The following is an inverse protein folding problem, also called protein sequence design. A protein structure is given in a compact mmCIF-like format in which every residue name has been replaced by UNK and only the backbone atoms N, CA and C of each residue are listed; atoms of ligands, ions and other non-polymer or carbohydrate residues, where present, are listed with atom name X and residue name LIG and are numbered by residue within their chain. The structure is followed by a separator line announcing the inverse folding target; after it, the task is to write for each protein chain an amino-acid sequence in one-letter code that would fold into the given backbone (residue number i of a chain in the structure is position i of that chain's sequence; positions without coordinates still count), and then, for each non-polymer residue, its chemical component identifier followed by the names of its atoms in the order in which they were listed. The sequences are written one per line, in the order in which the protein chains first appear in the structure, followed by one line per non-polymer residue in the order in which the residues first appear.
data_IF_598459200487
#
_entry.id   IF_598459200487
#
_cell.length_a   1.000
_cell.length_b   1.000
_cell.length_c   1.000
_cell.angle_alpha   90.00
_cell.angle_beta   90.00
_cell.angle_gamma   90.00
#
_symmetry.space_group_name_H-M   'P 1'
#
loop_
_entity.id
_entity.type
_entity.pdbx_description
1 polymer ?
#
# COMPACT_ATOMS: atom_id res chain seq x y z
N UNK A 1 -23.49 22.07 3.01
CA UNK A 1 -22.47 21.33 2.90
C UNK A 1 -22.45 19.89 2.49
N UNK A 2 -22.19 19.28 1.81
CA UNK A 2 -22.50 17.72 1.13
C UNK A 2 -21.56 17.36 1.40
N UNK A 3 -21.67 16.25 2.61
CA UNK A 3 -20.40 15.40 2.48
C UNK A 3 -20.62 14.37 1.45
N UNK A 4 -19.62 14.85 0.89
CA UNK A 4 -19.50 13.20 -0.71
C UNK A 4 -19.40 12.34 -0.01
N UNK A 5 -20.46 11.16 0.13
CA UNK A 5 -20.40 9.67 0.36
C UNK A 5 -19.93 9.55 -0.79
N UNK A 6 -18.09 9.36 -1.21
CA UNK A 6 -17.26 8.82 -2.18
C UNK A 6 -17.52 7.12 -2.26
N UNK A 7 -18.73 6.81 -2.81
CA UNK A 7 -18.83 5.35 -3.52
C UNK A 7 -17.88 5.26 -3.88
N UNK A 8 -16.81 4.31 -4.00
CA UNK A 8 -15.77 4.20 -4.78
C UNK A 8 -16.65 3.57 -6.31
N UNK A 9 -15.78 4.03 -7.07
CA UNK A 9 -16.02 4.12 -8.31
C UNK A 9 -16.03 2.94 -8.92
N UNK A 10 -17.57 2.19 -10.14
CA UNK A 10 -17.90 0.88 -10.09
C UNK A 10 -16.17 0.04 -11.02
N UNK A 11 -15.36 0.68 -11.12
CA UNK A 11 -14.01 0.39 -11.34
C UNK A 11 -13.41 -0.73 -10.37
N UNK A 12 -14.26 -0.79 -8.88
CA UNK A 12 -13.77 -1.52 -7.97
C UNK A 12 -13.34 -2.94 -8.46
N UNK A 13 -12.57 -3.24 -9.24
CA UNK A 13 -12.38 -5.01 -9.50
C UNK A 13 -12.01 -5.34 -8.34
N UNK A 14 -12.14 -6.36 -8.02
CA UNK A 14 -11.96 -7.08 -6.70
C UNK A 14 -10.48 -7.71 -7.27
N UNK A 15 -9.43 -7.27 -6.64
CA UNK A 15 -7.93 -8.01 -6.64
C UNK A 15 -7.23 -8.34 -5.66
N UNK A 16 -6.78 -9.54 -6.16
CA UNK A 16 -5.86 -10.25 -5.25
C UNK A 16 -4.45 -8.96 -4.73
N UNK A 17 -3.60 -8.94 -3.93
CA UNK A 17 -2.82 -8.47 -3.38
C UNK A 17 -2.35 -9.26 -2.03
N UNK A 18 -0.95 -9.23 -2.06
CA UNK A 18 -0.05 -10.50 -1.22
C UNK A 18 0.22 -8.93 -0.39
N UNK A 19 0.01 -9.13 1.04
CA UNK A 19 0.80 -8.58 1.82
C UNK A 19 2.62 -9.29 2.08
N UNK A 20 3.13 -8.35 2.04
CA UNK A 20 4.57 -8.33 1.98
C UNK A 20 5.39 -8.27 3.20
N UNK A 21 5.88 -8.65 4.28
CA UNK A 21 6.66 -8.06 5.40
C UNK A 21 7.46 -7.57 5.66
N UNK A 22 8.50 -6.70 5.70
CA UNK A 22 9.56 -6.58 5.96
C UNK A 22 10.29 -7.66 6.46
N UNK A 23 11.39 -8.19 6.61
CA UNK A 23 12.57 -9.27 7.18
C UNK A 23 13.68 -8.40 7.09
N UNK A 24 14.50 -8.36 8.45
CA UNK A 24 15.75 -7.33 8.27
C UNK A 24 16.62 -8.38 8.73
N UNK A 25 17.50 -8.05 7.86
CA UNK A 25 18.86 -9.31 8.23
C UNK A 25 20.22 -8.72 7.86
N UNK A 26 20.90 -9.14 9.25
CA UNK A 26 22.19 -8.37 9.44
C UNK A 26 22.86 -8.48 7.92
N UNK A 27 23.30 -6.97 7.83
CA UNK A 27 23.88 -6.95 5.75
C UNK A 27 25.77 -7.68 6.54
N UNK A 28 26.20 -8.15 7.46
CA UNK A 28 27.27 -8.56 7.70
C UNK A 28 28.47 -7.51 8.08
N UNK A 29 28.16 -6.30 7.76
CA UNK A 29 28.63 -4.87 7.71
C UNK A 29 28.66 -3.79 9.08
N UNK A 30 27.64 -3.93 9.47
CA UNK A 30 27.12 -3.38 10.28
C UNK A 30 25.79 -2.51 10.32
N UNK A 31 25.36 -2.40 9.10
CA UNK A 31 24.02 -2.30 8.31
C UNK A 31 22.87 -3.44 8.38
N UNK A 32 21.20 -2.73 7.98
CA UNK A 32 20.60 -3.94 7.80
C UNK A 32 20.07 -4.00 6.57
N UNK A 33 19.78 -4.89 5.98
CA UNK A 33 18.82 -5.18 4.81
C UNK A 33 17.64 -5.71 5.19
N UNK A 34 16.62 -4.25 4.30
CA UNK A 34 15.68 -4.99 4.42
C UNK A 34 14.68 -5.50 3.46
N UNK A 35 14.58 -7.00 3.39
CA UNK A 35 13.68 -7.78 2.77
C UNK A 35 12.45 -8.05 2.70
N UNK A 36 11.62 -8.38 2.08
CA UNK A 36 10.25 -8.14 2.36
C UNK A 36 9.51 -9.74 1.45
N UNK A 37 8.89 -10.41 2.29
CA UNK A 37 8.40 -11.62 2.04
C UNK A 37 7.20 -11.68 1.44
N UNK A 38 6.77 -12.60 1.16
CA UNK A 38 5.18 -12.54 0.80
C UNK A 38 4.53 -13.32 2.24
N UNK A 39 3.49 -12.89 2.70
CA UNK A 39 2.67 -12.83 3.75
C UNK A 39 1.59 -13.38 3.27
N UNK A 40 0.26 -13.53 4.12
CA UNK A 40 -0.79 -13.53 3.63
C UNK A 40 -1.85 -12.71 2.17
N UNK A 41 -2.49 -13.31 1.55
CA UNK A 41 -3.11 -12.74 0.71
C UNK A 41 -4.70 -12.12 1.02
N UNK A 42 -4.83 -11.22 0.21
CA UNK A 42 -5.91 -9.51 0.87
C UNK A 42 -6.81 -9.84 -0.61
N UNK A 43 -7.78 -9.62 -0.72
CA UNK A 43 -8.76 -9.04 -1.31
C UNK A 43 -9.43 -7.58 -1.46
N UNK A 44 -9.15 -7.10 -2.70
CA UNK A 44 -9.90 -5.57 -1.96
C UNK A 44 -9.87 -4.96 -3.11
N UNK A 45 -10.35 -3.27 -3.62
CA UNK A 45 -10.24 -2.75 -4.52
C UNK A 45 -9.47 -1.80 -4.59
N UNK A 46 -8.51 -1.12 -5.46
CA UNK A 46 -8.38 -0.55 -6.12
C UNK A 46 -8.68 0.90 -6.73
N UNK A 47 -8.65 2.08 -6.35
CA UNK A 47 -8.68 3.42 -6.38
C UNK A 47 -7.68 4.33 -6.81
N UNK A 48 -7.49 5.14 -7.95
CA UNK A 48 -6.36 6.54 -7.51
C UNK A 48 -7.27 7.06 -6.75
N UNK A 49 -6.13 7.93 -6.16
CA UNK A 49 -6.23 8.93 -5.01
C UNK A 49 -5.69 10.26 -5.27
N UNK A 50 -4.84 9.91 -6.44
CA UNK A 50 -4.11 11.38 -6.93
C UNK A 50 -3.14 11.13 -7.12
N UNK A 51 -2.03 12.14 -6.56
CA UNK A 51 -0.71 12.23 -7.06
C UNK A 51 -0.23 12.84 -5.95
N UNK A 52 0.54 12.30 -5.28
CA UNK A 52 1.45 12.58 -4.04
C UNK A 52 3.23 13.48 -4.34
N UNK A 53 3.43 14.85 -3.96
CA UNK A 53 4.92 14.72 -4.39
C UNK A 53 5.51 14.59 -2.99
N UNK A 54 6.22 14.07 -3.35
CA UNK A 54 7.65 13.60 -2.29
C UNK A 54 8.86 14.12 -2.40
N UNK A 55 9.11 15.32 -1.78
CA UNK A 55 10.29 15.77 -1.56
C UNK A 55 11.22 14.51 -1.22
N UNK A 56 12.30 14.31 -1.79
CA UNK A 56 13.61 13.26 -2.03
C UNK A 56 14.64 13.72 -2.19
N UNK A 57 16.01 14.16 -1.56
CA UNK A 57 16.85 14.32 -1.78
C UNK A 57 17.05 15.55 -2.94
N UNK A 58 16.28 16.89 -2.69
CA UNK A 58 16.08 17.77 -3.52
C UNK A 58 15.31 17.55 -4.61
N UNK A 59 14.95 16.69 -4.91
CA UNK A 59 13.57 16.44 -6.08
C UNK A 59 12.52 16.14 -5.80
N UNK A 60 11.62 16.61 -6.18
CA UNK A 60 10.17 16.56 -6.50
C UNK A 60 9.64 15.49 -7.42
N UNK A 61 9.44 14.15 -6.41
CA UNK A 61 9.18 12.61 -7.05
C UNK A 61 7.64 13.03 -6.81
N UNK A 62 6.89 13.20 -8.01
CA UNK A 62 5.64 13.10 -8.15
C UNK A 62 5.06 11.79 -8.14
N UNK A 63 4.78 10.89 -7.07
CA UNK A 63 4.21 9.32 -7.42
C UNK A 63 3.14 9.45 -7.43
N UNK A 64 2.49 8.46 -8.35
CA UNK A 64 0.63 8.00 -7.85
C UNK A 64 0.40 7.55 -7.06
N UNK A 65 -0.66 8.21 -6.25
CA UNK A 65 -1.35 7.41 -4.69
C UNK A 65 -2.84 6.83 -5.19
N UNK A 66 -2.45 5.79 -4.67
CA UNK A 66 -4.13 5.03 -3.97
C UNK A 66 -4.46 4.86 -2.81
N UNK A 67 -5.72 4.59 -3.75
CA UNK A 67 -6.25 3.50 -2.18
C UNK A 67 -6.57 2.47 -2.79
N UNK A 68 -6.51 1.73 -1.54
CA UNK A 68 -6.85 0.02 -1.46
C UNK A 68 -7.69 0.15 -0.42
N UNK A 69 -9.03 -0.28 -0.52
CA UNK A 69 -10.05 -1.22 0.10
C UNK A 69 -9.87 -2.26 0.38
N UNK A 70 -9.40 -3.28 2.08
CA UNK A 70 -9.48 -4.19 2.23
C UNK A 70 -10.60 -4.70 2.79
N UNK A 71 -11.17 -6.67 2.19
CA UNK A 71 -11.88 -6.38 3.16
C UNK A 71 -11.76 -7.61 4.26
N UNK A 72 -12.27 -7.50 5.00
CA UNK A 72 -11.58 -8.09 6.61
C UNK A 72 -10.91 -7.57 7.72
N UNK A 73 -10.37 -8.21 8.40
CA UNK A 73 -9.18 -7.74 9.54
C UNK A 73 -7.86 -8.46 9.00
N UNK A 74 -6.74 -7.17 8.71
CA UNK A 74 -5.58 -7.83 9.04
C UNK A 74 -4.97 -6.61 9.38
N UNK A 75 -3.68 -7.20 10.44
CA UNK A 75 -2.51 -6.24 11.11
C UNK A 75 -1.76 -6.15 9.93
N UNK A 76 -2.04 -4.52 10.17
CA UNK A 76 -1.16 -3.79 8.39
C UNK A 76 -0.48 -3.19 9.51
N UNK A 77 0.63 -3.02 9.08
CA UNK A 77 1.46 -2.05 9.52
C UNK A 77 2.35 -1.08 8.43
N UNK A 78 2.70 -0.02 8.64
CA UNK A 78 3.38 0.92 7.71
C UNK A 78 4.38 0.44 7.23
N UNK A 79 5.29 -0.52 7.96
CA UNK A 79 6.46 -1.25 7.16
C UNK A 79 6.24 -2.22 6.31
N UNK A 80 5.01 -2.77 5.85
CA UNK A 80 4.76 -3.71 5.38
C UNK A 80 4.30 -3.01 3.53
N UNK A 81 4.18 -3.87 2.87
CA UNK A 81 3.96 -3.20 1.04
C UNK A 81 2.76 -4.17 0.36
N UNK A 82 2.18 -4.06 0.25
CA UNK A 82 0.86 -4.42 -0.46
C UNK A 82 1.36 -5.18 -1.98
N UNK A 83 1.70 -6.43 -3.06
CA UNK A 83 1.94 -6.14 -4.01
C UNK A 83 0.83 -6.57 -4.81
N UNK A 84 0.66 -6.04 -5.89
CA UNK A 84 -0.28 -6.85 -7.50
C UNK A 84 0.04 -7.37 -8.23
N UNK A 85 0.59 -8.27 -8.50
CA UNK A 85 1.46 -8.97 -9.51
C UNK A 85 2.87 -8.14 -9.75
N UNK A 86 3.36 -7.90 -10.80
CA UNK A 86 4.58 -6.65 -10.97
C UNK A 86 4.42 -5.11 -9.71
N UNK A 87 3.20 -5.00 -9.79
CA UNK A 87 3.13 -3.71 -9.15
C UNK A 87 3.18 -4.03 -7.12
N UNK A 88 3.85 -2.61 -6.56
CA UNK A 88 4.72 -2.87 -5.31
C UNK A 88 3.98 -1.47 -5.01
N UNK A 89 3.11 -1.65 -4.04
CA UNK A 89 2.38 -0.36 -2.81
C UNK A 89 2.96 -0.26 -1.34
N UNK A 90 3.90 0.64 -0.85
CA UNK A 90 3.82 0.93 -0.27
C UNK A 90 2.97 1.28 0.93
N UNK A 91 2.62 0.91 2.13
CA UNK A 91 1.49 1.85 2.80
C UNK A 91 2.23 2.68 3.66
N UNK A 92 1.07 4.09 3.60
CA UNK A 92 1.67 5.06 4.05
C UNK A 92 0.69 5.47 5.31
N UNK A 93 -0.95 4.90 5.23
CA UNK A 93 -1.91 5.24 6.13
C UNK A 93 -2.63 4.17 6.07
N UNK A 94 -3.46 3.79 6.97
CA UNK A 94 -4.02 2.70 7.18
C UNK A 94 -5.43 3.64 7.61
N UNK A 95 -6.48 3.23 7.59
CA UNK A 95 -7.97 3.56 8.24
C UNK A 95 -8.57 2.58 8.62
N UNK A 96 -9.26 3.28 9.30
CA UNK A 96 -10.88 2.10 9.76
C UNK A 96 -12.24 2.38 9.66
N UNK A 97 -13.15 2.88 8.64
CA UNK A 97 -13.64 3.77 8.19
C UNK A 97 -15.29 2.86 8.75
N UNK A 98 -15.41 1.78 9.73
CA UNK A 98 -16.53 1.06 10.16
C UNK A 98 -15.88 0.08 11.39
N UNK A 99 -16.39 0.86 12.52
CA UNK A 99 -15.93 1.03 14.01
C UNK A 99 -16.06 -0.54 14.35
N UNK A 100 -16.81 -1.62 13.35
CA UNK A 100 -16.89 -3.33 13.26
C UNK A 100 -15.70 -3.79 12.78
N UNK A 101 -14.86 -2.97 12.25
CA UNK A 101 -13.39 -3.63 11.23
C UNK A 101 -13.74 -4.75 10.01
N UNK A 102 -14.52 -4.01 9.25
CA UNK A 102 -14.64 -5.06 8.31
C UNK A 102 -14.72 -4.76 6.96
N UNK A 103 -14.11 -2.95 6.71
CA UNK A 103 -13.51 -2.90 5.94
C UNK A 103 -11.81 -2.52 6.10
N UNK A 104 -10.74 -2.24 5.98
CA UNK A 104 -9.56 -1.36 6.10
C UNK A 104 -9.25 -0.84 4.78
N UNK A 105 -9.11 1.01 5.07
CA UNK A 105 -8.59 1.67 4.00
C UNK A 105 -7.05 2.09 4.08
N UNK A 106 -6.39 1.13 2.95
CA UNK A 106 -5.15 1.80 2.66
C UNK A 106 -4.99 3.13 1.84
N UNK A 107 -3.96 4.39 2.36
CA UNK A 107 -3.31 4.50 1.40
C UNK A 107 -2.24 4.72 1.37
N UNK A 108 -2.02 4.51 0.09
CA UNK A 108 -0.98 4.07 -0.54
C UNK A 108 0.03 4.57 -1.88
N UNK A 109 1.05 4.57 -1.67
CA UNK A 109 2.12 4.83 -2.78
C UNK A 109 2.99 3.64 -3.75
N UNK A 110 2.93 4.38 -5.04
CA UNK A 110 3.23 2.83 -6.44
C UNK A 110 4.56 3.01 -6.28
N UNK A 111 5.78 1.89 -5.48
CA UNK A 111 6.84 2.03 -5.42
C UNK A 111 7.20 2.01 -7.39
N UNK A 112 8.39 2.66 -7.73
CA UNK A 112 8.93 2.40 -8.75
C UNK A 112 9.22 0.87 -8.75
N UNK A 113 8.80 0.46 -10.15
CA UNK A 113 9.49 -1.12 -10.38
C UNK A 113 11.03 -1.28 -9.93
N UNK A 114 11.30 -1.69 -8.83
CA UNK A 114 12.57 -2.17 -8.67
C UNK A 114 13.54 -3.01 -10.16
N UNK A 115 14.17 -2.12 -10.91
CA UNK A 115 13.92 -2.74 -12.14
C UNK A 115 15.96 -3.44 -11.16
N UNK A 116 15.81 -4.31 -11.74
CA UNK A 116 16.83 -5.55 -10.95
C UNK A 116 17.79 -5.31 -12.06
N UNK A 117 18.58 -4.68 -11.85
CA UNK A 117 20.35 -4.49 -12.56
C UNK A 117 20.93 -5.62 -11.80
#
# INVERSE_FOLDING_TARGET
MPIQSQRPPLGARRRRFVLERPVEEPDGFGGVLRRYVAGPVLWGALAPAGILDRLAGGRTDTLPAYRITLRGRAALDPTMRLAAGPRRFAIRAVAEPDARGRDLICHVEELPRENRS
#
